data_IF_495497700928
#
_entry.id   IF_495497700928
#
_cell.length_a   1.000
_cell.length_b   1.000
_cell.length_c   1.000
_cell.angle_alpha   90.00
_cell.angle_beta   90.00
_cell.angle_gamma   90.00
#
_symmetry.space_group_name_H-M   'P 1'
#
loop_
_entity.id
_entity.type
_entity.pdbx_description
1 polymer ?
#
# COMPACT_ATOMS: atom_id res chain seq x y z
N UNK A 1 12.26 -9.10 17.17
CA UNK A 1 12.19 -7.24 17.06
C UNK A 1 12.69 -6.13 15.80
N UNK A 2 12.26 -5.41 15.62
CA UNK A 2 12.11 -4.81 13.89
C UNK A 2 13.10 -3.64 15.09
N UNK A 3 13.72 -2.99 14.22
CA UNK A 3 14.90 -1.88 14.57
C UNK A 3 13.97 -1.22 14.79
N UNK A 4 14.42 0.00 15.59
CA UNK A 4 14.08 1.45 16.57
C UNK A 4 13.92 2.58 15.26
N UNK A 5 14.62 2.29 14.51
CA UNK A 5 14.62 3.35 13.63
C UNK A 5 13.28 2.85 12.13
N UNK A 6 13.37 1.34 11.97
CA UNK A 6 12.23 1.15 10.85
C UNK A 6 11.04 1.47 12.03
N UNK A 7 10.81 1.12 13.34
CA UNK A 7 9.53 1.49 13.79
C UNK A 7 9.35 2.93 14.20
N UNK A 8 9.99 3.69 13.70
CA UNK A 8 9.89 4.99 13.94
C UNK A 8 9.55 5.78 12.76
N UNK A 9 9.87 5.21 11.90
CA UNK A 9 9.25 5.70 10.38
C UNK A 9 8.35 5.04 9.97
N UNK A 10 8.24 3.74 10.27
CA UNK A 10 6.68 3.49 10.13
C UNK A 10 5.74 4.00 10.70
N UNK A 11 5.71 4.51 11.88
CA UNK A 11 5.04 4.76 12.67
C UNK A 11 4.61 5.95 12.44
N UNK A 12 5.46 7.24 11.80
CA UNK A 12 5.48 8.42 11.43
C UNK A 12 4.83 8.25 10.57
N UNK A 13 5.13 7.53 9.22
CA UNK A 13 4.28 7.49 8.02
C UNK A 13 2.73 6.99 8.06
N UNK A 14 2.33 6.15 8.48
CA UNK A 14 1.48 5.04 8.75
C UNK A 14 0.54 6.05 9.63
N UNK A 15 0.68 6.91 10.58
CA UNK A 15 -0.22 7.69 11.32
C UNK A 15 -0.72 9.01 10.97
N UNK A 16 -0.30 9.48 9.67
CA UNK A 16 -0.44 11.10 9.26
C UNK A 16 -2.03 10.39 8.92
N UNK A 17 -2.44 11.99 9.26
CA UNK A 17 -3.74 12.21 8.85
C UNK A 17 -4.31 11.58 7.13
N UNK A 18 -5.32 11.04 7.03
CA UNK A 18 -5.91 10.24 5.41
C UNK A 18 -7.33 10.70 5.75
N UNK A 19 -7.66 9.90 4.23
CA UNK A 19 -9.73 9.99 4.66
C UNK A 19 -9.88 8.34 4.94
N UNK A 20 -8.98 7.24 4.73
CA UNK A 20 -9.37 6.02 6.11
C UNK A 20 -10.07 5.47 5.16
N UNK A 21 -10.82 5.64 3.81
CA UNK A 21 -11.83 4.99 2.86
C UNK A 21 -11.85 3.66 3.42
N UNK A 22 -10.71 3.03 2.78
CA UNK A 22 -10.42 1.33 2.51
C UNK A 22 -11.20 0.69 3.65
N UNK A 23 -10.04 0.65 4.84
CA UNK A 23 -10.68 0.37 6.38
C UNK A 23 -11.98 0.29 6.67
N UNK A 24 -12.40 1.66 6.39
CA UNK A 24 -14.03 2.40 6.50
C UNK A 24 -15.18 1.14 5.81
N UNK A 25 -14.61 0.93 4.32
CA UNK A 25 -15.00 0.47 3.56
C UNK A 25 -15.47 -1.38 3.69
N UNK A 26 -13.90 -1.90 4.13
CA UNK A 26 -13.93 -3.10 4.59
C UNK A 26 -14.92 -3.30 6.00
N UNK A 27 -14.79 -2.32 7.02
CA UNK A 27 -16.06 -2.47 8.18
C UNK A 27 -17.27 -2.36 7.84
N UNK A 28 -18.09 -1.59 6.82
CA UNK A 28 -19.39 -1.38 6.51
C UNK A 28 -19.83 -2.90 5.45
N UNK A 29 -18.94 -4.12 4.28
CA UNK A 29 -19.10 -4.63 3.95
C UNK A 29 -19.11 -5.66 5.12
N UNK A 30 -17.83 -6.11 5.77
CA UNK A 30 -18.23 -7.33 6.83
C UNK A 30 -19.52 -7.05 7.55
N UNK A 31 -19.69 -6.25 8.49
CA UNK A 31 -20.68 -5.72 9.31
C UNK A 31 -22.50 -5.84 8.35
N UNK A 32 -22.16 -5.63 6.98
CA UNK A 32 -23.33 -5.74 6.32
C UNK A 32 -23.99 -7.09 5.87
N UNK A 33 -22.83 -8.16 6.21
CA UNK A 33 -23.34 -9.52 6.35
C UNK A 33 -22.73 -10.57 7.25
N UNK A 34 -21.93 -9.80 8.37
CA UNK A 34 -22.28 -10.58 9.23
C UNK A 34 -23.47 -10.36 10.75
N UNK A 35 -23.41 -11.46 11.10
CA UNK A 35 -24.78 -11.21 12.16
C UNK A 35 -23.87 -10.53 13.49
N UNK A 36 -22.53 -10.89 13.46
CA UNK A 36 -21.98 -10.59 15.14
C UNK A 36 -20.63 -10.01 14.51
N UNK A 37 -19.82 -9.07 15.12
CA UNK A 37 -18.54 -8.48 15.03
C UNK A 37 -17.67 -9.49 15.79
N UNK A 38 -16.74 -10.10 14.57
CA UNK A 38 -15.78 -11.23 14.85
C UNK A 38 -14.41 -10.37 15.54
N UNK A 39 -13.78 -11.35 17.01
CA UNK A 39 -12.66 -10.66 17.68
C UNK A 39 -11.62 -10.45 16.37
N UNK A 40 -11.05 -9.07 16.43
CA UNK A 40 -9.70 -8.40 15.48
C UNK A 40 -10.17 -7.72 14.08
N UNK A 41 -11.69 -7.81 14.05
CA UNK A 41 -12.40 -6.98 12.73
C UNK A 41 -11.51 -5.76 13.03
N UNK A 42 -11.77 -5.18 13.40
CA UNK A 42 -11.03 -3.35 13.02
C UNK A 42 -9.47 -3.87 13.54
N UNK A 43 -8.76 -4.75 13.95
CA UNK A 43 -7.30 -4.83 13.43
C UNK A 43 -7.27 -5.28 12.31
N UNK A 44 -7.69 -6.15 11.49
CA UNK A 44 -7.74 -6.50 10.01
C UNK A 44 -8.31 -5.28 9.07
N UNK A 45 -8.43 -4.63 9.61
CA UNK A 45 -9.34 -3.04 8.66
C UNK A 45 -7.73 -2.65 8.37
N UNK A 46 -7.29 -2.33 9.83
CA UNK A 46 -5.80 -1.57 9.48
C UNK A 46 -4.80 -2.01 8.32
N UNK A 47 -5.18 -3.49 8.71
CA UNK A 47 -4.49 -4.03 7.30
C UNK A 47 -4.41 -3.77 5.97
N UNK A 48 -5.74 -2.87 5.49
CA UNK A 48 -5.87 -2.29 3.83
C UNK A 48 -5.25 -0.88 4.13
N UNK A 49 -5.04 -0.17 5.23
CA UNK A 49 -4.25 0.63 5.63
C UNK A 49 -2.89 0.48 5.10
N UNK A 50 -2.39 -0.06 6.08
CA UNK A 50 -0.92 -1.11 6.09
C UNK A 50 -0.33 -1.23 4.18
N UNK A 51 -1.43 -2.40 3.59
CA UNK A 51 -1.24 -2.09 2.19
C UNK A 51 -1.47 -0.84 1.24
N UNK A 52 -2.27 -0.50 1.82
CA UNK A 52 -1.73 0.88 0.85
C UNK A 52 -0.35 1.87 1.18
N UNK A 53 -0.50 2.17 2.35
CA UNK A 53 0.85 2.96 2.72
C UNK A 53 2.15 2.14 2.21
N UNK A 54 2.24 0.72 2.10
CA UNK A 54 3.33 0.17 0.92
C UNK A 54 3.27 0.54 -0.14
N UNK A 55 1.58 0.66 -1.00
CA UNK A 55 1.71 0.75 -2.58
C UNK A 55 2.23 2.47 -2.34
N UNK A 56 1.87 3.18 -1.63
CA UNK A 56 2.43 4.59 -1.30
C UNK A 56 3.75 5.13 -1.76
N UNK A 57 4.75 3.78 -0.78
CA UNK A 57 5.81 4.16 -0.66
C UNK A 57 6.85 3.76 -1.88
N UNK A 58 6.50 2.86 -2.33
CA UNK A 58 6.90 2.74 -4.12
C UNK A 58 6.51 3.08 -5.19
N UNK A 59 5.26 3.63 -5.09
CA UNK A 59 5.24 4.89 -5.93
C UNK A 59 4.78 6.60 -5.77
N UNK A 60 5.56 6.69 -4.33
CA UNK A 60 6.80 7.59 -4.01
C UNK A 60 7.80 7.46 -4.91
N UNK A 61 8.24 6.51 -4.76
CA UNK A 61 10.17 6.32 -5.27
C UNK A 61 9.99 6.14 -6.88
N UNK A 62 8.91 5.76 -7.49
CA UNK A 62 8.65 5.65 -8.84
C UNK A 62 8.57 6.86 -9.80
N UNK A 63 7.14 7.58 -8.75
CA UNK A 63 6.86 9.01 -9.32
C UNK A 63 7.90 9.91 -9.15
N UNK A 64 9.08 9.99 -8.20
CA UNK A 64 10.02 11.18 -7.90
C UNK A 64 8.97 11.57 -6.82
N UNK A 65 8.15 11.83 -6.07
CA UNK A 65 7.08 11.96 -5.32
C UNK A 65 8.04 12.29 -4.17
N UNK A 66 8.54 13.76 -4.05
CA UNK A 66 9.25 14.52 -2.46
C UNK A 66 8.52 14.51 -1.23
N UNK A 67 6.73 14.34 -1.41
CA UNK A 67 5.86 14.58 -1.00
C UNK A 67 5.09 13.86 -0.23
N UNK A 68 4.35 13.51 0.03
CA UNK A 68 3.13 12.30 0.70
C UNK A 68 2.39 13.31 2.05
N UNK A 69 0.96 13.07 1.85
CA UNK A 69 0.40 13.93 2.93
C UNK A 69 0.44 14.74 3.64
N UNK A 70 1.51 16.05 2.80
CA UNK A 70 2.04 17.40 3.15
C UNK A 70 2.89 16.81 3.77
N UNK A 71 3.62 15.92 4.02
CA UNK A 71 5.34 15.66 4.74
C UNK A 71 5.86 15.25 3.56
N UNK A 72 7.55 14.49 4.10
CA UNK A 72 8.41 14.65 3.32
C UNK A 72 7.97 12.79 2.90
N UNK A 73 7.88 12.35 1.36
CA UNK A 73 7.64 10.78 1.24
C UNK A 73 8.77 10.00 2.04
N UNK A 74 8.80 8.75 2.32
CA UNK A 74 9.57 7.95 2.97
C UNK A 74 11.09 8.29 2.60
N UNK A 75 11.34 7.88 1.51
CA UNK A 75 12.77 8.26 0.89
C UNK A 75 13.06 9.19 1.58
N UNK A 76 12.60 10.24 1.23
CA UNK A 76 12.93 11.64 1.97
C UNK A 76 13.26 11.80 3.42
N UNK A 77 12.80 11.28 4.06
CA UNK A 77 12.51 11.28 5.34
C UNK A 77 14.05 10.40 5.66
N UNK A 78 14.11 9.69 5.26
CA UNK A 78 15.43 8.09 5.29
C UNK A 78 16.42 8.91 4.87
N UNK A 79 16.45 9.18 3.80
CA UNK A 79 17.86 10.18 2.78
C UNK A 79 18.52 10.82 3.81
N UNK A 80 17.55 11.81 5.20
CA UNK A 80 17.78 13.06 5.95
C UNK A 80 18.50 12.34 7.20
N UNK A 81 18.20 10.61 7.58
CA UNK A 81 18.80 10.23 8.84
C UNK A 81 20.23 9.66 8.15
N UNK A 82 20.52 9.63 7.42
CA UNK A 82 21.77 9.38 6.39
C UNK A 82 22.83 9.83 7.06
N UNK A 83 23.87 9.80 6.94
CA UNK A 83 25.06 10.46 7.63
C UNK A 83 25.76 11.20 6.48
N UNK A 84 25.89 12.44 6.48
CA UNK A 84 26.71 13.07 5.33
C UNK A 84 28.25 12.84 4.85
N UNK A 85 27.82 11.45 3.95
CA UNK A 85 29.07 10.58 3.47
C UNK A 85 29.22 9.53 2.21
N UNK A 86 29.58 9.54 1.69
CA UNK A 86 29.39 8.66 0.49
C UNK A 86 29.45 7.21 1.06
N UNK A 87 28.11 6.43 0.93
CA UNK A 87 27.47 5.62 1.06
C UNK A 87 27.18 4.28 -0.27
N UNK A 88 26.57 3.64 -0.11
CA UNK A 88 26.59 2.66 -1.17
C UNK A 88 24.95 2.12 -1.41
N UNK A 89 24.34 3.10 -0.45
CA UNK A 89 22.88 2.73 -0.79
C UNK A 89 21.91 4.09 0.13
N UNK A 90 21.12 4.21 -0.53
CA UNK A 90 20.01 5.59 -0.18
C UNK A 90 18.96 5.61 0.40
N UNK A 91 18.39 6.46 0.54
CA UNK A 91 16.90 6.51 1.48
C UNK A 91 15.84 5.91 0.46
N UNK A 92 16.43 5.86 -0.79
CA UNK A 92 15.11 5.26 -1.71
C UNK A 92 15.05 3.72 -1.15
N UNK A 93 16.57 3.18 -1.55
CA UNK A 93 17.31 1.62 -0.92
C UNK A 93 16.46 1.23 0.34
N UNK A 94 16.63 2.19 1.21
CA UNK A 94 16.11 1.92 2.77
C UNK A 94 14.20 2.04 2.85
N UNK A 95 13.71 2.79 2.17
CA UNK A 95 12.20 2.55 1.81
C UNK A 95 11.73 1.49 0.71
N UNK A 96 12.39 1.09 -0.14
CA UNK A 96 12.31 -0.67 -0.61
C UNK A 96 11.41 -1.08 0.40
N UNK A 97 13.03 -1.32 1.42
CA UNK A 97 12.87 -2.73 2.30
C UNK A 97 11.72 -2.31 3.35
N UNK A 98 11.65 -0.70 3.81
CA UNK A 98 10.47 -0.39 4.63
C UNK A 98 9.21 -0.90 4.05
N UNK A 99 8.87 -0.78 2.57
CA UNK A 99 7.92 -1.09 1.71
C UNK A 99 7.37 -2.41 2.26
N UNK A 100 8.56 -3.40 2.01
CA UNK A 100 7.85 -4.72 1.86
C UNK A 100 8.05 -5.04 3.47
N UNK A 101 8.22 -5.02 4.58
CA UNK A 101 8.38 -4.56 5.77
C UNK A 101 6.51 -4.38 6.05
N UNK A 102 6.58 -3.58 5.72
CA UNK A 102 5.08 -2.74 5.86
C UNK A 102 4.02 -4.06 5.39
N UNK A 103 4.47 -4.66 4.25
CA UNK A 103 3.71 -5.46 3.00
C UNK A 103 3.55 -6.77 4.15
N UNK A 104 4.14 -7.11 4.87
CA UNK A 104 4.66 -8.31 5.57
C UNK A 104 3.42 -8.08 6.57
N UNK A 105 3.71 -6.77 7.10
CA UNK A 105 2.61 -6.41 8.64
C UNK A 105 1.56 -6.30 8.09
N UNK A 106 1.26 -5.87 7.11
CA UNK A 106 -0.36 -5.79 6.26
C UNK A 106 -0.73 -7.42 6.18
N UNK A 107 -0.02 -8.44 5.87
CA UNK A 107 -0.62 -9.57 5.92
C UNK A 107 -0.84 -10.60 7.33
N UNK A 108 0.03 -9.94 8.14
CA UNK A 108 0.08 -10.41 9.16
C UNK A 108 -1.15 -9.63 9.95
N UNK A 109 -1.20 -8.97 9.93
CA UNK A 109 -2.72 -7.85 10.47
C UNK A 109 -3.57 -8.59 10.00
N UNK A 110 -3.59 -8.62 8.52
CA UNK A 110 -4.82 -9.20 8.17
C UNK A 110 -5.36 -10.70 8.64
N UNK A 111 -4.47 -11.31 8.74
CA UNK A 111 -4.86 -12.84 9.38
C UNK A 111 -5.60 -12.99 11.10
N UNK A 112 -5.45 -11.61 11.61
CA UNK A 112 -5.57 -11.36 12.85
C UNK A 112 -6.93 -11.85 13.12
N UNK A 113 -8.15 -11.74 12.08
CA UNK A 113 -9.83 -11.85 12.24
C UNK A 113 -9.73 -13.47 13.02
N UNK A 114 -10.58 -13.55 14.20
CA UNK A 114 -11.16 -14.84 14.36
C UNK A 114 -12.20 -15.28 13.44
N UNK A 115 -12.35 -15.49 11.95
CA UNK A 115 -13.09 -15.84 11.59
C UNK A 115 -13.10 -17.40 10.74
N UNK A 116 -13.37 -18.32 9.87
CA UNK A 116 -13.11 -19.66 9.95
C UNK A 116 -11.82 -19.10 8.63
N UNK A 117 -11.37 -20.31 8.75
CA UNK A 117 -9.90 -20.88 7.77
C UNK A 117 -9.96 -20.33 6.31
N UNK A 118 -11.89 -21.06 5.68
CA UNK A 118 -11.50 -20.65 3.89
C UNK A 118 -11.98 -19.72 4.12
N UNK A 119 -12.98 -18.83 5.01
CA UNK A 119 -13.41 -17.19 4.72
C UNK A 119 -12.16 -16.28 4.62
N UNK A 120 -11.01 -16.68 5.56
CA UNK A 120 -9.54 -15.98 6.01
C UNK A 120 -8.77 -16.14 4.33
N UNK A 121 -8.74 -17.63 4.05
CA UNK A 121 -8.11 -18.02 2.95
C UNK A 121 -8.19 -17.17 2.02
N UNK A 122 -9.79 -17.54 1.23
CA UNK A 122 -10.75 -16.43 -0.01
C UNK A 122 -9.86 -14.96 0.22
N UNK A 123 -10.65 -14.39 1.08
CA UNK A 123 -10.08 -12.83 1.60
C UNK A 123 -9.04 -12.59 1.26
N UNK A 124 -7.90 -13.25 1.90
CA UNK A 124 -6.60 -13.53 1.38
C UNK A 124 -6.13 -13.19 0.38
N UNK A 125 -6.99 -14.17 -0.70
CA UNK A 125 -6.42 -14.25 -1.95
C UNK A 125 -6.78 -13.25 -2.65
N UNK A 126 -8.07 -12.32 -2.40
CA UNK A 126 -8.27 -11.17 -3.04
C UNK A 126 -7.35 -9.93 -2.34
N UNK A 127 -7.06 -9.92 -1.09
CA UNK A 127 -6.06 -8.66 -1.15
C UNK A 127 -4.42 -9.01 -1.70
N UNK A 128 -4.25 -10.32 -1.86
CA UNK A 128 -2.83 -10.78 -2.63
C UNK A 128 -3.10 -10.29 -3.82
N UNK A 129 -4.48 -10.76 -4.65
CA UNK A 129 -4.56 -10.51 -5.81
C UNK A 129 -4.83 -9.02 -5.98
N UNK A 130 -4.88 -8.12 -5.36
CA UNK A 130 -5.17 -6.50 -5.23
C UNK A 130 -3.69 -6.19 -5.54
N UNK A 131 -2.69 -6.39 -4.71
CA UNK A 131 -1.29 -6.11 -5.10
C UNK A 131 -1.02 -6.66 -6.28
N UNK A 132 -1.30 -7.62 -6.59
CA UNK A 132 -0.83 -7.91 -8.25
C UNK A 132 -1.59 -7.76 -9.70
N UNK A 133 -2.90 -6.66 -9.12
CA UNK A 133 -3.05 -5.56 -10.31
C UNK A 133 -2.59 -4.78 -10.24
N UNK A 134 -2.69 -4.25 -8.65
CA UNK A 134 -1.98 -2.70 -8.56
C UNK A 134 -0.20 -2.79 -8.86
N UNK A 135 0.61 -3.38 -9.16
CA UNK A 135 1.67 -3.51 -9.44
C UNK A 135 1.69 -3.82 -10.68
N UNK A 136 0.91 -4.51 -11.76
CA UNK A 136 0.81 -4.45 -13.10
C UNK A 136 0.34 -3.28 -13.56
N UNK A 137 -0.87 -2.63 -13.00
CA UNK A 137 -1.41 -1.21 -13.07
C UNK A 137 -0.14 -0.27 -13.39
N UNK A 138 1.13 -0.03 -12.09
CA UNK A 138 2.05 0.73 -12.00
C UNK A 138 3.31 0.62 -13.30
N UNK A 139 3.19 -0.56 -13.31
CA UNK A 139 3.91 -1.29 -15.51
C UNK A 139 3.14 -0.73 -16.08
N UNK A 140 2.54 -1.15 -16.40
CA UNK A 140 1.63 -0.75 -17.60
C UNK A 140 1.94 0.70 -18.00
N UNK A 141 1.66 1.49 -15.95
CA UNK A 141 1.84 3.26 -16.85
C UNK A 141 3.13 3.41 -16.86
N UNK A 142 4.54 3.05 -16.62
CA UNK A 142 5.54 3.17 -17.20
C UNK A 142 5.58 3.07 -18.18
N UNK A 143 5.44 1.49 -18.75
CA UNK A 143 5.19 1.56 -20.39
C UNK A 143 5.04 2.57 -21.35
N UNK A 144 3.50 2.78 -20.71
CA UNK A 144 2.77 4.01 -21.49
C UNK A 144 3.04 5.19 -21.35
N UNK A 145 4.49 5.47 -20.45
CA UNK A 145 4.71 7.09 -20.32
C UNK A 145 6.03 7.29 -21.25
N UNK A 146 7.09 5.93 -21.95
CA UNK A 146 7.39 5.89 -23.04
C UNK A 146 6.63 6.54 -24.17
N UNK A 147 5.54 6.57 -24.53
CA UNK A 147 4.67 6.33 -25.84
C UNK A 147 4.65 7.85 -26.02
N UNK A 148 4.73 8.58 -27.20
CA UNK A 148 4.44 9.99 -27.59
C UNK A 148 2.54 9.99 -27.21
N UNK A 149 2.35 11.15 -26.48
CA UNK A 149 0.93 11.57 -26.28
C UNK A 149 -0.14 11.21 -27.25
N UNK A 150 0.61 11.75 -28.17
CA UNK A 150 -0.51 11.04 -29.61
C UNK A 150 -0.63 9.98 -30.26
N UNK A 151 -0.07 8.99 -29.22
CA UNK A 151 0.17 7.78 -29.48
C UNK A 151 -0.86 6.51 -28.11
N UNK A 152 -1.09 7.42 -27.53
CA UNK A 152 -1.46 6.63 -26.22
C UNK A 152 -3.58 7.24 -26.56
N UNK A 153 -3.95 5.82 -26.49
CA UNK A 153 -5.71 5.84 -26.46
C UNK A 153 -6.31 6.03 -25.40
N UNK A 154 -7.48 5.76 -25.63
CA UNK A 154 -8.78 6.20 -24.46
C UNK A 154 -8.99 5.06 -23.51
N UNK A 155 -8.34 3.49 -24.26
CA UNK A 155 -8.21 2.40 -23.41
C UNK A 155 -7.00 2.34 -22.86
N UNK A 156 -5.81 2.73 -23.45
CA UNK A 156 -4.73 2.56 -22.46
C UNK A 156 -5.27 3.24 -21.36
N UNK A 157 -6.03 4.82 -21.19
CA UNK A 157 -5.79 5.10 -19.76
C UNK A 157 -6.77 4.85 -18.88
N UNK A 158 -8.03 4.12 -19.34
CA UNK A 158 -8.75 3.09 -18.89
C UNK A 158 -8.17 1.93 -18.50
N UNK A 159 -6.93 1.26 -18.90
CA UNK A 159 -6.47 0.15 -18.11
C UNK A 159 -5.72 0.69 -17.12
N UNK A 160 -5.00 1.34 -17.34
CA UNK A 160 -4.47 2.55 -16.10
C UNK A 160 -4.82 2.75 -14.56
N UNK A 161 -6.17 3.58 -15.09
CA UNK A 161 -7.27 3.42 -13.95
C UNK A 161 -7.88 2.24 -13.69
N UNK A 162 -7.79 1.25 -14.17
CA UNK A 162 -8.58 -0.29 -14.04
C UNK A 162 -8.00 -1.04 -12.83
N UNK A 163 -6.51 -0.99 -13.48
CA UNK A 163 -5.29 -2.00 -12.82
C UNK A 163 -4.95 -1.56 -11.35
N UNK A 164 -4.49 -0.07 -11.73
CA UNK A 164 -4.26 0.59 -10.45
C UNK A 164 -4.85 1.25 -9.18
N UNK A 165 -5.82 1.38 -9.58
CA UNK A 165 -7.04 2.30 -8.75
C UNK A 165 -8.17 1.23 -8.84
N UNK A 166 -8.83 1.26 -9.52
CA UNK A 166 -10.36 0.66 -9.66
C UNK A 166 -10.38 -0.50 -8.95
N UNK A 167 -9.42 -1.80 -9.14
CA UNK A 167 -9.60 -3.06 -8.57
C UNK A 167 -9.47 -3.38 -7.62
N UNK A 168 -8.25 -2.47 -6.99
CA UNK A 168 -7.75 -2.32 -5.77
C UNK A 168 -8.68 -1.75 -4.74
N UNK A 169 -9.51 -1.01 -5.14
CA UNK A 169 -10.18 -0.16 -4.33
C UNK A 169 -12.10 -0.64 -4.18
N UNK A 170 -12.45 -0.80 -5.46
CA UNK A 170 -13.51 -1.66 -5.30
C UNK A 170 -14.19 -2.73 -5.74
N UNK A 171 -12.81 -3.69 -6.15
CA UNK A 171 -13.57 -5.24 -6.59
C UNK A 171 -12.63 -5.88 -6.10
N UNK A 172 -11.73 -6.24 -4.65
CA UNK A 172 -11.35 -6.87 -4.17
C UNK A 172 -12.16 -6.60 -2.88
#
# INVERSE_FOLDING_TARGET
KISPLISKNIKEFVLRKGKRIRRLLFCIGYLGFAKKTSPGLFRSAISLELFHDFMLIHDDIIDKSDIRRGKPSMHIMLEKELPNKKLKFSGKDMAIVIGDVIYALALDTFLSIKENLKLKEESLKYLISAALYTGSGEFIELLLGIKPIKDLTKEDIYKIYKYKTAIYTFAT
#
